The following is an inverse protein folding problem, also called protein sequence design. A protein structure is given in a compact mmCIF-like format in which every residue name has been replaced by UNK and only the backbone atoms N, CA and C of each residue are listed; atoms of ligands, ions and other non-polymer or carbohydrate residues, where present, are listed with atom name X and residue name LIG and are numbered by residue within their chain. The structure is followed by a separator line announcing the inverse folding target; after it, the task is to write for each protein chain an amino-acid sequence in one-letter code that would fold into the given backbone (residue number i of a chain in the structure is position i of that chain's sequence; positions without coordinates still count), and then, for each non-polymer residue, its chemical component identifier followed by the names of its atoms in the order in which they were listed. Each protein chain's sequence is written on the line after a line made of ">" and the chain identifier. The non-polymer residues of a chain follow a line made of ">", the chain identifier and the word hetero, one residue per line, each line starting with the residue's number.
data_IF_007102158776
#
_entry.id   IF_007102158776
#
_cell.length_a   1.000
_cell.length_b   1.000
_cell.length_c   1.000
_cell.angle_alpha   90.00
_cell.angle_beta   90.00
_cell.angle_gamma   90.00
#
_symmetry.space_group_name_H-M   'P 1'
#
loop_
_entity.id
_entity.type
_entity.pdbx_description
1 polymer ?
#
# COMPACT_ATOMS: atom_id res chain seq x y z
N UNK A 1 -10.06 -6.93 -7.18
CA UNK A 1 -10.25 -5.89 -7.78
C UNK A 1 -10.19 -4.65 -7.57
N UNK A 2 -10.80 -4.58 -6.09
CA UNK A 2 -10.97 -3.56 -5.59
C UNK A 2 -10.37 -2.20 -5.48
N UNK A 3 -8.77 -2.24 -5.66
CA UNK A 3 -7.70 -1.38 -5.65
C UNK A 3 -7.24 -0.57 -6.74
N UNK A 4 -6.68 -1.80 -7.08
CA UNK A 4 -6.25 -1.65 -8.41
C UNK A 4 -6.80 -0.97 -9.80
N UNK A 5 -7.97 -1.60 -9.91
CA UNK A 5 -9.11 -0.93 -11.03
C UNK A 5 -8.93 1.04 -10.72
N UNK A 6 -9.41 1.23 -9.61
CA UNK A 6 -9.70 2.54 -8.96
C UNK A 6 -8.89 3.30 -9.30
N UNK A 7 -7.41 3.24 -9.03
CA UNK A 7 -6.42 3.72 -9.60
C UNK A 7 -5.36 3.63 -10.72
N UNK A 8 -6.25 3.31 -11.51
CA UNK A 8 -5.79 2.29 -12.71
C UNK A 8 -4.49 1.77 -12.88
N UNK A 9 -3.87 1.09 -12.06
CA UNK A 9 -2.61 0.13 -12.66
C UNK A 9 -3.20 -0.88 -12.83
N UNK A 10 -2.57 -1.24 -14.42
CA UNK A 10 -2.98 -1.72 -15.12
C UNK A 10 -2.24 -3.20 -15.30
N UNK A 11 -0.81 -2.80 -14.63
CA UNK A 11 0.36 -3.56 -14.91
C UNK A 11 0.53 -4.41 -13.36
N UNK A 12 -0.62 -4.53 -12.72
CA UNK A 12 -0.65 -4.78 -11.17
C UNK A 12 -0.62 -6.51 -11.10
N UNK A 13 0.14 -7.42 -10.87
CA UNK A 13 0.41 -9.12 -10.63
C UNK A 13 0.81 -9.07 -9.40
N UNK A 14 -0.45 -9.55 -8.64
CA UNK A 14 0.06 -10.57 -7.49
C UNK A 14 -0.26 -11.65 -8.00
N UNK A 15 0.99 -12.77 -7.46
CA UNK A 15 1.22 -13.87 -7.54
C UNK A 15 0.71 -14.61 -6.22
N UNK A 16 0.58 -15.63 -5.93
CA UNK A 16 0.41 -17.14 -5.42
C UNK A 16 1.19 -17.90 -5.22
N UNK A 17 1.33 -18.73 -3.67
CA UNK A 17 2.20 -19.37 -3.78
C UNK A 17 1.45 -21.08 -4.20
N UNK A 18 2.06 -22.08 -4.35
CA UNK A 18 1.62 -23.30 -5.07
C UNK A 18 0.57 -23.80 -4.75
N UNK A 19 0.23 -23.29 -3.48
CA UNK A 19 -1.45 -23.65 -3.08
C UNK A 19 -1.88 -22.69 -3.85
N UNK A 20 -2.32 -21.47 -4.40
CA UNK A 20 -2.88 -21.10 -5.15
C UNK A 20 -3.14 -19.93 -3.50
N UNK A 21 -2.45 -19.74 -2.71
CA UNK A 21 -2.86 -18.81 -1.42
C UNK A 21 -1.92 -17.61 -2.40
N UNK A 22 -2.47 -15.82 -1.82
CA UNK A 22 -1.99 -14.50 -2.10
C UNK A 22 -1.21 -15.01 -1.78
N UNK A 23 -0.01 -14.33 -2.19
CA UNK A 23 1.57 -13.67 -1.39
C UNK A 23 1.54 -12.40 -0.79
N UNK A 24 1.17 -11.50 -0.49
CA UNK A 24 1.00 -10.27 -0.13
C UNK A 24 1.99 -9.15 0.01
N UNK A 25 2.97 -10.01 0.81
CA UNK A 25 4.41 -9.60 1.45
C UNK A 25 5.18 -9.13 0.60
N UNK A 26 5.32 -10.00 -1.09
CA UNK A 26 6.79 -9.99 -1.32
C UNK A 26 6.10 -10.50 -2.83
N UNK A 27 5.28 -10.88 -3.57
CA UNK A 27 4.66 -11.23 -5.17
C UNK A 27 3.89 -10.10 -5.56
N UNK A 28 3.61 -8.85 -5.27
CA UNK A 28 2.57 -7.67 -6.15
C UNK A 28 3.88 -7.07 -6.66
N UNK A 29 3.56 -7.38 -8.34
CA UNK A 29 4.45 -6.71 -9.22
C UNK A 29 4.29 -5.84 -10.36
N UNK A 30 4.38 -4.75 -10.15
CA UNK A 30 3.67 -3.57 -11.37
C UNK A 30 4.74 -2.66 -11.63
N UNK A 31 4.72 -1.92 -12.68
CA UNK A 31 5.40 -0.98 -13.44
C UNK A 31 5.60 0.18 -12.00
N UNK A 32 6.69 0.60 -12.64
CA UNK A 32 7.15 1.79 -11.77
C UNK A 32 5.80 2.96 -11.75
N UNK A 33 5.28 3.56 -13.17
CA UNK A 33 3.87 4.02 -13.03
C UNK A 33 3.31 4.01 -11.99
N UNK A 34 2.65 2.57 -11.79
CA UNK A 34 2.15 1.73 -10.99
C UNK A 34 1.74 1.99 -9.59
N UNK A 35 2.90 1.78 -9.21
CA UNK A 35 3.64 2.36 -7.93
C UNK A 35 3.74 2.98 -7.91
N UNK A 36 4.03 4.50 -8.55
CA UNK A 36 3.74 6.06 -8.38
C UNK A 36 2.28 5.97 -8.47
N UNK A 37 1.95 5.54 -9.35
CA UNK A 37 0.30 5.58 -8.60
C UNK A 37 0.06 5.58 -7.30
N UNK A 38 -0.09 4.39 -7.08
CA UNK A 38 -0.27 4.06 -5.66
C UNK A 38 0.00 4.72 -4.59
N UNK A 39 1.92 4.97 -4.50
CA UNK A 39 2.74 6.15 -3.39
C UNK A 39 1.15 7.28 -3.74
N UNK A 40 1.10 8.52 -4.91
CA UNK A 40 0.19 9.71 -4.98
C UNK A 40 -1.49 9.02 -4.01
N UNK A 41 -1.74 7.92 -4.32
CA UNK A 41 -2.95 7.45 -3.40
C UNK A 41 -2.69 7.62 -2.51
N UNK A 42 -1.74 7.10 -1.32
CA UNK A 42 -1.79 7.42 -0.05
C UNK A 42 -1.40 8.90 0.36
N UNK A 43 -0.32 9.45 -0.32
CA UNK A 43 0.03 11.15 -0.36
C UNK A 43 -1.02 11.76 -0.14
N UNK A 44 -2.53 11.12 -0.91
CA UNK A 44 -3.72 12.08 -1.02
C UNK A 44 -4.70 11.37 0.04
N UNK A 45 -3.89 11.20 1.15
CA UNK A 45 -4.70 10.10 2.50
C UNK A 45 -6.07 8.95 2.27
N UNK A 46 -5.57 8.45 0.86
CA UNK A 46 -6.49 7.17 0.49
C UNK A 46 -7.30 8.04 -0.35
N UNK A 47 -7.72 9.05 -0.53
CA UNK A 47 -8.39 9.72 -2.05
C UNK A 47 -7.70 10.00 -3.04
N UNK A 48 -8.77 9.31 -3.94
CA UNK A 48 -8.59 9.44 -5.84
C UNK A 48 -9.07 9.78 -6.76
N UNK A 49 -9.01 10.69 -7.47
CA UNK A 49 -10.05 11.40 -8.49
C UNK A 49 -11.76 11.98 -7.81
N UNK A 50 -10.98 12.63 -6.18
CA UNK A 50 -12.30 13.12 -5.44
C UNK A 50 -12.97 12.11 -4.59
N UNK A 51 -12.58 10.65 -5.33
CA UNK A 51 -13.62 9.75 -4.40
C UNK A 51 -12.42 9.10 -3.38
N UNK A 52 -13.01 9.15 -2.46
CA UNK A 52 -12.16 7.91 -0.74
C UNK A 52 -12.56 6.54 -0.92
N UNK A 53 -11.40 6.32 -1.40
CA UNK A 53 -11.35 4.64 -0.97
C UNK A 53 -11.16 4.09 -0.05
N UNK A 54 -10.18 4.43 0.81
CA UNK A 54 -9.24 4.34 2.18
C UNK A 54 -10.79 5.43 3.46
N UNK A 55 -10.76 4.95 4.57
CA UNK A 55 -11.58 5.86 5.66
C UNK A 55 -10.17 6.46 5.60
N UNK A 56 -11.08 8.23 6.11
CA UNK A 56 -10.32 9.14 6.61
C UNK A 56 -9.59 8.76 7.43
N UNK A 57 -8.43 9.28 7.50
CA UNK A 57 -7.29 9.03 8.91
C UNK A 57 -6.78 7.83 8.45
N UNK A 58 -6.90 6.69 7.39
CA UNK A 58 -6.25 5.48 7.46
C UNK A 58 -5.05 5.59 7.71
N UNK A 59 -4.50 6.13 6.54
CA UNK A 59 -3.15 6.35 6.32
C UNK A 59 -2.34 6.73 7.15
N UNK A 60 -2.56 8.10 7.73
CA UNK A 60 -2.27 8.55 9.28
C UNK A 60 -2.13 7.65 10.30
N UNK A 61 -3.47 6.35 10.56
CA UNK A 61 -3.07 5.19 10.89
C UNK A 61 -2.12 4.58 10.81
N UNK A 62 -1.71 4.01 9.51
CA UNK A 62 -1.04 2.98 8.87
C UNK A 62 0.88 3.78 9.42
N UNK A 63 0.83 4.76 9.41
CA UNK A 63 2.17 5.49 10.29
C UNK A 63 2.18 5.98 11.26
N UNK A 64 1.38 5.50 12.21
CA UNK A 64 1.11 5.51 13.75
C UNK A 64 2.56 3.97 13.87
N UNK A 65 3.30 3.73 15.04
CA UNK A 65 4.14 3.15 15.74
C UNK A 65 3.33 1.78 15.93
N UNK A 66 3.85 0.76 15.51
CA UNK A 66 3.03 -0.45 16.07
C UNK A 66 4.05 -0.80 17.16
N UNK A 67 3.14 -1.04 18.53
CA UNK A 67 3.17 -1.89 19.59
C UNK A 67 4.28 -2.62 20.04
N UNK A 68 4.59 -3.39 18.69
CA UNK A 68 5.34 -4.31 18.63
C UNK A 68 7.14 -4.05 17.82
N UNK A 69 6.50 -2.26 17.42
CA UNK A 69 8.28 -2.12 16.47
C UNK A 69 8.26 -0.71 17.07
N UNK A 70 9.47 -0.35 17.20
CA UNK A 70 10.19 0.93 16.85
C UNK A 70 10.29 1.33 15.23
N UNK A 71 10.39 0.34 14.69
CA UNK A 71 10.96 1.06 12.97
C UNK A 71 9.80 1.19 12.16
N UNK A 72 8.69 0.18 12.48
CA UNK A 72 7.11 0.04 11.66
C UNK A 72 6.14 0.55 12.53
N UNK A 73 5.15 0.83 11.58
CA UNK A 73 3.97 1.96 11.65
C UNK A 73 2.68 0.69 11.61
N UNK A 74 1.95 0.77 12.30
CA UNK A 74 0.49 -0.01 12.05
C UNK A 74 -0.02 -0.84 10.85
N UNK A 75 0.06 0.19 9.93
CA UNK A 75 0.16 -0.40 8.74
C UNK A 75 1.22 -1.33 7.58
N UNK A 76 1.89 -2.07 8.55
CA UNK A 76 3.31 -2.65 8.16
C UNK A 76 4.28 -1.57 7.09
N UNK A 77 4.27 -0.57 7.32
CA UNK A 77 5.27 0.52 6.44
C UNK A 77 5.99 0.82 7.60
N UNK A 78 7.05 1.20 6.99
CA UNK A 78 8.64 1.96 7.58
C UNK A 78 8.36 3.20 7.96
N UNK A 79 8.59 3.81 9.28
CA UNK A 79 8.25 5.12 10.11
C UNK A 79 9.68 5.76 10.01
N UNK A 80 10.93 4.96 10.40
CA UNK A 80 12.46 5.25 10.25
C UNK A 80 12.96 5.35 8.76
N UNK A 81 13.89 6.05 8.18
CA UNK A 81 14.45 5.97 7.10
C UNK A 81 15.54 4.44 7.47
N UNK A 82 15.80 3.94 6.33
CA UNK A 82 17.45 3.37 6.30
C UNK A 82 18.24 4.31 6.90
N UNK A 83 18.78 4.24 8.13
CA UNK A 83 20.08 4.57 8.52
C UNK A 83 19.56 5.65 9.73
N UNK A 84 18.56 5.99 9.88
CA UNK A 84 18.18 6.98 11.14
C UNK A 84 18.29 6.30 12.32
#
# INVERSE_FOLDING_TARGET
>A
VALFDPLGMQSAVLETDEHGTFVGSSYLYATARDWARFGQFLLQDGVWNGKEILPAGFVAWMREAAPASKVYGRGQVWIEAPGD
#
